data_IF_791159310142
#
_entry.id   IF_791159310142
#
_cell.length_a   1.000
_cell.length_b   1.000
_cell.length_c   1.000
_cell.angle_alpha   90.00
_cell.angle_beta   90.00
_cell.angle_gamma   90.00
#
_symmetry.space_group_name_H-M   'P 1'
#
loop_
_entity.id
_entity.type
_entity.pdbx_description
1 polymer ?
#
# COMPACT_ATOMS: atom_id res chain seq x y z
N UNK A 1 -5.67 -22.30 -4.61
CA UNK A 1 -5.51 -21.15 -4.46
C UNK A 1 -5.39 -20.44 -6.02
N UNK A 2 -6.99 -20.38 -6.13
CA UNK A 2 -6.88 -20.51 -7.82
C UNK A 2 -7.44 -19.35 -8.01
N UNK A 3 -7.46 -17.78 -7.39
CA UNK A 3 -8.29 -16.73 -7.82
C UNK A 3 -6.88 -15.82 -6.79
N UNK A 4 -6.54 -15.27 -7.72
CA UNK A 4 -5.68 -13.74 -7.38
C UNK A 4 -6.40 -12.26 -6.83
N UNK A 5 -6.52 -12.19 -5.31
CA UNK A 5 -7.39 -11.17 -4.88
C UNK A 5 -7.59 -9.89 -5.30
N UNK A 6 -6.55 -9.40 -6.46
CA UNK A 6 -5.95 -7.87 -7.04
C UNK A 6 -6.94 -8.51 -8.25
N UNK A 7 -7.32 -9.84 -8.30
CA UNK A 7 -8.01 -10.03 -10.17
C UNK A 7 -9.46 -9.54 -10.15
N UNK A 8 -10.03 -9.92 -8.78
CA UNK A 8 -11.55 -9.84 -8.85
C UNK A 8 -12.13 -8.13 -8.48
N UNK A 9 -12.72 -8.00 -9.63
CA UNK A 9 -13.29 -6.45 -9.41
C UNK A 9 -14.15 -5.85 -8.43
N UNK A 10 -14.58 -7.57 -7.59
CA UNK A 10 -14.96 -7.08 -6.50
C UNK A 10 -14.73 -8.59 -5.65
N UNK A 11 -14.15 -8.70 -4.57
CA UNK A 11 -13.95 -9.58 -3.20
C UNK A 11 -15.01 -10.90 -3.34
N UNK A 12 -14.29 -11.93 -3.10
CA UNK A 12 -15.63 -13.00 -3.08
C UNK A 12 -16.40 -12.29 -2.02
N UNK A 13 -17.60 -12.27 -2.15
CA UNK A 13 -18.89 -12.52 -0.79
C UNK A 13 -18.42 -13.01 0.19
N UNK A 14 -17.93 -14.34 -0.56
CA UNK A 14 -17.85 -15.58 0.92
C UNK A 14 -16.41 -14.79 1.85
N UNK A 15 -16.21 -13.78 1.90
CA UNK A 15 -15.28 -13.52 2.96
C UNK A 15 -15.60 -12.13 3.18
N UNK A 16 -16.36 -11.24 2.75
CA UNK A 16 -16.69 -9.81 3.35
C UNK A 16 -17.03 -9.89 4.73
N UNK A 17 -16.49 -8.45 5.38
CA UNK A 17 -16.47 -8.25 6.73
C UNK A 17 -16.16 -9.64 8.31
N UNK A 18 -15.25 -10.53 7.76
CA UNK A 18 -14.91 -11.49 8.56
C UNK A 18 -13.96 -11.35 9.44
N UNK A 19 -13.12 -10.38 9.33
CA UNK A 19 -11.23 -9.69 9.85
C UNK A 19 -12.05 -8.86 10.38
N UNK A 20 -11.76 -8.69 12.21
CA UNK A 20 -11.57 -7.58 12.70
C UNK A 20 -9.74 -6.70 12.83
N UNK A 21 -9.03 -7.32 11.68
CA UNK A 21 -7.64 -6.71 11.53
C UNK A 21 -7.56 -7.51 10.18
N UNK A 22 -6.55 -6.19 9.44
CA UNK A 22 -6.03 -6.58 7.96
C UNK A 22 -4.82 -5.94 7.98
N UNK A 23 -3.57 -6.51 7.84
CA UNK A 23 -2.20 -5.80 7.27
C UNK A 23 -1.41 -5.91 6.30
N UNK A 24 -1.20 -5.14 5.97
CA UNK A 24 -1.04 -4.56 4.28
C UNK A 24 0.65 -4.01 4.67
N UNK A 25 1.56 -5.32 4.76
CA UNK A 25 3.06 -4.61 4.87
C UNK A 25 3.97 -4.86 4.06
N UNK A 26 4.23 -3.38 3.39
CA UNK A 26 5.04 -3.31 2.18
C UNK A 26 5.10 -3.73 1.05
N UNK A 27 3.71 -4.07 0.51
CA UNK A 27 2.46 -4.69 -0.71
C UNK A 27 2.74 -3.92 -1.38
N UNK A 28 2.01 -2.89 -0.97
CA UNK A 28 0.85 -1.68 -1.96
C UNK A 28 1.82 -1.13 -3.30
N UNK A 29 3.44 -0.91 -2.88
CA UNK A 29 4.47 -0.54 -3.59
C UNK A 29 5.48 -1.77 -4.32
N UNK A 30 4.53 -2.76 -4.00
CA UNK A 30 5.41 -4.30 -4.72
C UNK A 30 3.91 -5.14 -5.47
N UNK A 31 3.06 -4.57 -5.60
CA UNK A 31 2.12 -5.16 -7.09
C UNK A 31 1.49 -4.40 -7.76
N UNK A 32 0.46 -4.88 -9.10
CA UNK A 32 0.37 -4.49 -9.71
C UNK A 32 -1.13 -3.40 -9.71
N UNK A 33 -1.89 -3.92 -8.85
CA UNK A 33 -3.03 -3.10 -8.55
C UNK A 33 -3.39 -2.81 -7.06
N UNK A 34 -2.49 -1.73 -6.29
CA UNK A 34 -2.69 -1.29 -5.37
C UNK A 34 -3.57 -0.68 -4.76
N UNK A 35 -4.33 0.10 -5.37
CA UNK A 35 -5.84 0.18 -5.40
C UNK A 35 -7.12 -0.70 -4.99
N UNK A 36 -6.70 -1.96 -5.67
CA UNK A 36 -7.40 -2.84 -5.86
C UNK A 36 -7.45 -3.80 -4.01
N UNK A 37 -5.97 -3.63 -4.14
CA UNK A 37 -5.13 -4.33 -2.51
C UNK A 37 -6.40 -3.29 -1.29
N UNK A 38 -6.39 -2.32 -1.60
CA UNK A 38 -7.11 -1.97 -0.82
C UNK A 38 -8.51 -1.82 -0.49
N UNK A 39 -8.98 -1.82 -1.65
CA UNK A 39 -10.63 -1.93 -1.78
C UNK A 39 -11.00 -3.36 -1.18
N UNK A 40 -9.91 -4.49 -1.18
CA UNK A 40 -10.10 -5.88 -1.29
C UNK A 40 -10.13 -5.86 0.78
N UNK A 41 -8.99 -5.03 1.21
CA UNK A 41 -8.77 -5.59 2.80
C UNK A 41 -9.98 -4.42 3.40
N UNK A 42 -10.67 -3.17 2.43
CA UNK A 42 -12.00 -2.40 3.33
C UNK A 42 -12.96 -3.90 3.12
N UNK A 43 -13.51 -4.29 2.47
CA UNK A 43 -14.67 -5.41 1.77
C UNK A 43 -14.15 -6.42 2.90
N UNK A 44 -12.98 -7.24 3.36
CA UNK A 44 -12.44 -8.22 4.27
C UNK A 44 -12.55 -7.33 5.88
N UNK A 45 -12.78 -6.50 6.29
CA UNK A 45 -12.74 -5.69 7.15
C UNK A 45 -14.03 -5.50 8.33
N UNK A 46 -14.87 -6.13 8.92
CA UNK A 46 -15.64 -5.80 9.86
C UNK A 46 -16.02 -4.21 10.02
N UNK A 47 -16.88 -3.61 10.98
CA UNK A 47 -17.12 -2.04 10.87
C UNK A 47 -16.48 -1.22 11.95
N UNK A 48 -16.01 -2.81 13.00
CA UNK A 48 -15.05 -2.19 13.73
C UNK A 48 -13.82 -2.53 13.75
N UNK A 49 -13.28 -2.76 12.41
CA UNK A 49 -11.61 -3.37 12.38
C UNK A 49 -10.96 -2.38 12.11
N UNK A 50 -9.45 -3.07 11.90
CA UNK A 50 -8.15 -2.23 11.94
C UNK A 50 -7.53 -2.29 10.32
N UNK A 51 -7.37 -1.81 10.08
CA UNK A 51 -5.90 -1.77 8.97
C UNK A 51 -4.98 -1.34 9.60
N UNK A 52 -3.56 -1.73 9.57
CA UNK A 52 -2.09 -1.62 9.60
C UNK A 52 -1.89 -1.88 8.19
N UNK A 53 -1.40 -0.59 7.56
CA UNK A 53 -0.62 -0.23 6.27
C UNK A 53 0.97 -0.04 6.50
N UNK A 54 1.75 -0.36 5.89
CA UNK A 54 3.18 -0.26 5.99
C UNK A 54 3.34 -0.13 4.29
N UNK A 55 3.85 1.55 4.29
CA UNK A 55 4.74 1.34 2.74
C UNK A 55 5.92 2.39 2.54
N UNK A 56 6.93 1.92 1.70
CA UNK A 56 8.42 2.63 1.63
C UNK A 56 7.84 4.17 1.04
N UNK A 57 8.01 5.19 1.64
CA UNK A 57 8.41 6.35 0.55
C UNK A 57 9.81 6.81 0.37
N UNK A 58 10.26 7.87 -0.36
CA UNK A 58 9.28 8.29 -1.28
C UNK A 58 8.87 6.98 -2.35
N UNK A 59 7.30 6.87 -2.50
CA UNK A 59 6.89 5.87 -3.25
C UNK A 59 7.08 5.59 -4.58
N UNK A 60 7.61 4.06 -4.93
CA UNK A 60 8.28 3.72 -5.92
C UNK A 60 7.41 2.03 -6.62
N UNK A 61 6.16 2.07 -6.80
CA UNK A 61 5.20 0.95 -7.10
C UNK A 61 6.29 -0.06 -8.09
N UNK A 62 6.39 -1.20 -8.17
CA UNK A 62 7.05 -2.11 -9.29
C UNK A 62 6.65 -3.62 -9.15
N UNK A 63 6.57 -4.15 -9.61
CA UNK A 63 6.23 -5.75 -9.34
C UNK A 63 6.84 -6.91 -10.57
N UNK A 64 6.81 -7.45 -9.73
CA UNK A 64 7.67 -8.83 -10.85
C UNK A 64 6.59 -9.49 -11.64
N UNK A 65 6.35 -9.75 -12.29
CA UNK A 65 6.07 -10.89 -13.71
C UNK A 65 6.98 -11.86 -14.62
N UNK A 66 7.06 -13.04 -13.86
CA UNK A 66 7.94 -13.78 -14.01
C UNK A 66 9.68 -13.33 -13.70
N UNK A 67 10.44 -13.12 -15.32
CA UNK A 67 11.87 -12.52 -15.10
C UNK A 67 11.97 -10.78 -15.40
N UNK A 68 10.23 -10.29 -15.43
CA UNK A 68 10.05 -8.81 -15.71
C UNK A 68 9.74 -8.30 -14.48
N UNK A 69 10.78 -7.01 -14.04
CA UNK A 69 10.23 -6.06 -13.67
C UNK A 69 9.25 -4.94 -14.26
N UNK A 70 8.38 -4.64 -13.82
CA UNK A 70 6.74 -3.84 -14.05
C UNK A 70 6.48 -2.68 -13.81
N UNK A 71 5.63 -2.38 -14.02
CA UNK A 71 5.16 -0.79 -13.10
C UNK A 71 3.50 -0.84 -12.92
N UNK A 72 2.95 -0.75 -12.14
CA UNK A 72 1.45 -0.67 -12.11
C UNK A 72 0.99 0.29 -13.17
N UNK A 73 -0.03 -0.11 -14.21
CA UNK A 73 -0.92 0.90 -15.49
C UNK A 73 -0.83 2.50 -14.68
N UNK A 74 -1.30 3.88 -15.11
CA UNK A 74 -1.68 4.52 -13.92
C UNK A 74 -3.05 4.58 -13.86
N UNK A 75 -4.12 3.85 -14.42
CA UNK A 75 -5.22 3.50 -13.87
C UNK A 75 -5.08 2.09 -12.78
N UNK A 76 -4.52 1.99 -11.83
CA UNK A 76 -4.36 0.87 -11.37
C UNK A 76 -3.87 1.47 -10.16
N UNK A 77 -2.53 2.52 -10.28
CA UNK A 77 -1.61 3.43 -9.37
C UNK A 77 -2.83 4.08 -8.14
N UNK A 78 -1.76 4.37 -6.88
CA UNK A 78 -2.60 5.08 -5.95
C UNK A 78 -2.36 6.76 -6.36
N UNK A 79 -2.04 6.90 -7.44
CA UNK A 79 -2.02 8.25 -8.24
C UNK A 79 -1.24 9.24 -6.99
N UNK A 80 -0.29 8.82 -6.12
CA UNK A 80 0.49 9.71 -5.18
C UNK A 80 1.03 10.50 -6.79
N UNK A 81 1.72 11.74 -6.10
CA UNK A 81 1.98 12.59 -6.94
C UNK A 81 3.59 11.98 -6.81
N UNK A 82 3.82 12.13 -8.46
CA UNK A 82 5.30 12.21 -8.83
C UNK A 82 6.31 13.21 -8.07
N UNK A 83 7.41 12.81 -7.21
CA UNK A 83 8.38 13.27 -6.94
C UNK A 83 9.81 13.33 -7.37
N UNK A 84 10.75 14.44 -7.34
CA UNK A 84 12.09 14.10 -7.84
C UNK A 84 12.59 13.65 -6.49
N UNK A 85 13.70 12.57 -6.87
CA UNK A 85 14.96 11.59 -6.25
C UNK A 85 15.42 12.75 -5.35
N UNK A 86 15.86 14.06 -5.84
CA UNK A 86 16.80 15.15 -5.22
C UNK A 86 15.88 15.46 -3.79
N UNK A 87 14.85 15.28 -3.33
CA UNK A 87 13.91 15.95 -2.66
C UNK A 87 13.48 15.20 -1.43
N UNK A 88 14.29 14.31 -1.18
CA UNK A 88 14.07 13.33 -0.66
C UNK A 88 12.97 13.28 0.59
N UNK A 89 13.10 14.31 2.11
CA UNK A 89 12.31 14.84 3.06
C UNK A 89 10.74 15.42 2.42
N UNK A 90 11.19 16.26 1.10
CA UNK A 90 10.15 17.06 1.37
C UNK A 90 8.69 16.00 0.26
N UNK A 91 9.62 15.15 -0.33
CA UNK A 91 8.79 13.98 -1.14
C UNK A 91 7.95 12.90 0.36
N UNK A 92 8.64 12.62 1.29
CA UNK A 92 8.01 11.88 1.71
C UNK A 92 7.18 12.35 2.52
N UNK A 93 7.37 13.77 2.98
CA UNK A 93 6.23 14.55 3.89
C UNK A 93 4.63 14.87 2.66
N UNK A 94 5.12 15.25 1.64
CA UNK A 94 4.11 15.45 0.60
C UNK A 94 3.07 14.18 0.32
N UNK A 95 3.42 12.77 0.35
CA UNK A 95 3.58 12.07 0.04
C UNK A 95 2.36 11.23 1.13
N UNK A 96 3.05 11.26 2.51
CA UNK A 96 3.06 10.50 3.95
C UNK A 96 1.32 11.60 3.84
N UNK A 97 1.53 13.60 3.50
CA UNK A 97 0.51 13.96 3.65
C UNK A 97 -0.72 13.41 2.97
N UNK A 98 -0.64 13.45 1.54
CA UNK A 98 -1.33 12.72 0.80
C UNK A 98 -2.16 11.14 0.52
N UNK A 99 -1.44 10.60 1.87
CA UNK A 99 -1.57 9.02 1.78
C UNK A 99 -2.93 9.12 2.62
N UNK A 100 -3.09 10.16 3.75
CA UNK A 100 -3.19 10.25 5.06
C UNK A 100 -4.57 11.14 4.54
N UNK A 101 -4.57 12.41 3.85
CA UNK A 101 -6.15 13.24 3.36
C UNK A 101 -6.54 12.44 2.00
N UNK A 102 -6.02 11.94 1.46
CA UNK A 102 -6.22 11.70 -0.30
C UNK A 102 -7.08 10.08 -0.46
N UNK A 103 -5.74 9.54 -0.17
CA UNK A 103 -5.51 7.85 -0.27
C UNK A 103 -6.46 7.16 0.08
N UNK A 104 -6.12 7.24 1.79
CA UNK A 104 -6.96 5.91 2.48
C UNK A 104 -8.40 6.86 2.82
N UNK A 105 -9.07 8.31 2.65
CA UNK A 105 -10.03 8.01 2.18
C UNK A 105 -11.03 7.83 1.40
N UNK A 106 -10.71 8.04 0.05
CA UNK A 106 -10.76 7.65 -1.16
C UNK A 106 -10.69 6.23 -1.00
N UNK A 107 -10.55 5.22 -0.15
CA UNK A 107 -10.64 3.76 -0.39
C UNK A 107 -11.09 3.47 1.33
N UNK A 108 -12.18 4.30 1.88
CA UNK A 108 -13.24 4.17 2.99
C UNK A 108 -12.05 3.51 4.12
N UNK A 109 -10.95 4.74 4.55
CA UNK A 109 -10.34 4.69 5.89
C UNK A 109 -10.08 6.00 6.03
N UNK A 110 -10.57 6.02 7.40
CA UNK A 110 -9.84 7.21 8.54
C UNK A 110 -9.00 6.69 9.07
N UNK A 111 -7.61 7.34 8.87
CA UNK A 111 -6.00 7.15 9.67
C UNK A 111 -6.53 7.92 10.52
N UNK A 112 -6.13 6.96 11.95
CA UNK A 112 -5.89 7.16 13.44
C UNK A 112 -4.70 7.49 13.83
N UNK A 113 -3.95 7.19 13.36
CA UNK A 113 -2.37 7.37 13.97
C UNK A 113 -1.25 6.83 13.04
N UNK A 114 -0.26 7.66 12.16
CA UNK A 114 1.07 7.24 11.78
C UNK A 114 2.28 7.37 12.40
N UNK A 115 3.59 6.79 11.96
CA UNK A 115 4.88 6.90 12.15
C UNK A 115 5.58 6.68 11.01
N UNK A 116 6.41 7.34 11.09
CA UNK A 116 7.72 7.02 10.50
C UNK A 116 8.82 6.04 10.71
N UNK A 117 9.03 4.96 10.18
CA UNK A 117 10.13 3.30 10.65
C UNK A 117 11.07 3.65 9.74
N UNK A 118 12.30 3.22 9.91
CA UNK A 118 13.10 2.83 9.22
C UNK A 118 12.72 1.48 8.38
N UNK A 119 12.84 0.62 7.49
CA UNK A 119 12.52 -0.48 6.97
C UNK A 119 13.79 -1.10 6.32
N UNK A 120 13.81 -1.78 6.52
CA UNK A 120 15.43 -2.87 6.00
C UNK A 120 14.30 -3.93 5.14
N UNK A 121 14.97 -4.36 3.61
CA UNK A 121 14.62 -5.12 2.95
C UNK A 121 15.61 -5.42 2.59
N UNK A 122 15.61 -7.19 1.99
CA UNK A 122 16.25 -7.72 0.86
C UNK A 122 16.84 -7.06 -0.23
N UNK A 123 17.69 -6.84 -0.46
CA UNK A 123 18.04 -6.19 -1.97
C UNK A 123 18.21 -7.21 -2.64
N UNK A 124 19.26 -7.01 -3.82
CA UNK A 124 19.27 -7.67 -5.21
C UNK A 124 21.19 -8.14 -5.25
N UNK A 125 21.38 -9.05 -6.45
CA UNK A 125 22.49 -9.05 -6.50
C UNK A 125 24.05 -8.19 -6.24
N UNK A 126 23.72 -7.00 -6.13
CA UNK A 126 24.73 -5.94 -6.07
C UNK A 126 24.57 -5.34 -4.77
N UNK A 127 23.05 -4.75 -4.83
CA UNK A 127 23.19 -4.43 -3.01
C UNK A 127 22.80 -5.29 -2.31
N UNK A 128 23.12 -5.82 -0.83
CA UNK A 128 22.34 -6.94 -0.06
C UNK A 128 21.37 -6.59 0.57
N UNK A 129 21.06 -5.47 0.83
CA UNK A 129 20.06 -5.11 1.53
C UNK A 129 19.73 -3.55 1.25
N UNK A 130 17.83 -3.06 1.27
CA UNK A 130 17.83 -1.50 0.96
C UNK A 130 17.80 -1.07 2.46
N UNK A 131 17.78 0.19 2.99
CA UNK A 131 17.79 0.89 3.57
C UNK A 131 16.18 1.92 3.59
N UNK A 132 15.25 1.70 3.79
CA UNK A 132 14.05 2.38 3.37
C UNK A 132 13.20 3.50 4.32
N UNK A 133 13.01 4.40 4.04
CA UNK A 133 12.00 5.02 5.03
C UNK A 133 10.48 4.67 4.84
N UNK A 134 9.83 3.65 5.90
CA UNK A 134 8.64 3.56 5.88
C UNK A 134 8.04 4.24 6.24
N UNK A 135 6.57 4.15 5.65
CA UNK A 135 5.10 5.13 6.46
C UNK A 135 4.43 4.07 6.74
N UNK A 136 4.04 4.03 8.13
CA UNK A 136 2.88 2.95 8.78
C UNK A 136 2.14 3.71 9.72
N UNK A 137 0.98 2.81 8.76
CA UNK A 137 -0.69 3.86 9.59
C UNK A 137 -1.39 2.92 9.87
N UNK A 138 -2.35 3.09 11.02
CA UNK A 138 -3.28 2.55 11.46
C UNK A 138 -4.79 3.50 11.13
N UNK A 139 -5.66 2.53 10.86
CA UNK A 139 -6.70 3.20 10.27
C UNK A 139 -8.10 2.11 10.57
N UNK A 140 -9.00 2.61 10.43
CA UNK A 140 -10.31 2.15 10.49
C UNK A 140 -11.13 2.07 9.09
N UNK A 141 -11.82 1.11 8.97
CA UNK A 141 -12.83 1.57 7.76
C UNK A 141 -14.06 2.24 8.34
N UNK A 142 -14.46 3.01 7.19
CA UNK A 142 -15.32 4.26 7.37
C UNK A 142 -16.72 3.51 5.79
#
# INVERSE_FOLDING_TARGET
>A
WDSDITEADSPSAEHAGEFEFVSILNVIDRCERPAAVLRSAHSLLQPEGWLLLATPLPYNAFFYRGPRTARPSPECTLQLRETSSADGEAAWGQQAAQLLTDVLPAHGFEPVVFTRLPYLSSGDAETPFWWLDDFVVLARPV
#
